data_IF_104047186421
#
_entry.id   IF_104047186421
#
_cell.length_a   1.000
_cell.length_b   1.000
_cell.length_c   1.000
_cell.angle_alpha   90.00
_cell.angle_beta   90.00
_cell.angle_gamma   90.00
#
_symmetry.space_group_name_H-M   'P 1'
#
loop_
_entity.id
_entity.type
_entity.pdbx_description
1 polymer ?
#
# COMPACT_ATOMS: atom_id res chain seq x y z
N UNK A 1 11.79 -1.80 -24.91
CA UNK A 1 11.27 -2.60 -23.47
C UNK A 1 9.78 -1.38 -22.72
N UNK A 2 8.64 -2.21 -21.83
CA UNK A 2 7.37 -0.94 -21.28
C UNK A 2 8.51 -1.03 -19.88
N UNK A 3 8.33 0.41 -19.34
CA UNK A 3 8.91 0.75 -18.36
C UNK A 3 8.66 0.18 -16.84
N UNK A 4 9.06 -0.42 -15.81
CA UNK A 4 8.04 -0.77 -15.15
C UNK A 4 7.20 0.24 -14.41
N UNK A 5 6.22 -0.89 -13.94
CA UNK A 5 4.92 0.10 -13.25
C UNK A 5 4.79 1.77 -13.99
N UNK A 6 5.30 1.53 -15.11
CA UNK A 6 4.47 2.51 -16.14
C UNK A 6 2.78 2.92 -16.02
N UNK A 7 2.19 3.87 -16.82
CA UNK A 7 1.04 4.47 -16.61
C UNK A 7 -0.18 3.02 -16.85
N UNK A 8 0.82 2.21 -17.93
CA UNK A 8 0.07 0.79 -18.50
C UNK A 8 0.26 -0.14 -17.64
N UNK A 9 0.61 -0.06 -16.41
CA UNK A 9 1.08 -1.39 -15.69
C UNK A 9 -0.08 -2.13 -15.07
N UNK A 10 0.22 -3.51 -15.66
CA UNK A 10 -0.77 -4.96 -15.45
C UNK A 10 -2.07 -4.52 -16.29
N UNK A 11 -2.02 -3.93 -17.49
CA UNK A 11 -2.73 -3.58 -18.80
C UNK A 11 -2.01 -4.00 -19.72
N UNK A 12 -2.28 -5.33 -20.10
CA UNK A 12 -2.30 -5.96 -20.91
C UNK A 12 -2.65 -6.11 -22.74
N UNK A 13 -3.63 -5.33 -22.58
CA UNK A 13 -4.52 -4.76 -24.05
C UNK A 13 -5.54 -3.81 -23.93
N UNK A 14 -5.27 -3.27 -25.09
CA UNK A 14 -5.93 -1.70 -25.57
C UNK A 14 -7.56 -1.68 -24.41
N UNK A 15 -8.19 -2.82 -24.45
CA UNK A 15 -9.43 -3.09 -23.74
C UNK A 15 -9.27 -2.75 -22.35
N UNK A 16 -8.38 -3.40 -21.58
CA UNK A 16 -8.01 -3.30 -20.48
C UNK A 16 -7.42 -1.85 -20.29
N UNK A 17 -6.87 -1.18 -21.15
CA UNK A 17 -6.13 0.41 -20.97
C UNK A 17 -7.39 1.03 -21.45
N UNK A 18 -8.62 0.91 -21.97
CA UNK A 18 -9.37 2.06 -21.74
C UNK A 18 -10.79 2.05 -21.16
N UNK A 19 -10.60 0.69 -20.32
CA UNK A 19 -11.75 0.33 -19.16
C UNK A 19 -11.39 1.01 -18.19
N UNK A 20 -9.63 1.23 -17.93
CA UNK A 20 -9.03 1.63 -16.73
C UNK A 20 -9.01 3.19 -16.70
N UNK A 21 -8.42 3.40 -17.94
CA UNK A 21 -8.12 4.79 -18.07
C UNK A 21 -9.55 5.99 -18.29
N UNK A 22 -10.33 5.51 -19.22
CA UNK A 22 -11.70 6.46 -19.23
C UNK A 22 -12.44 6.02 -18.08
N UNK A 23 -12.70 5.35 -17.55
CA UNK A 23 -13.86 4.82 -16.80
C UNK A 23 -13.33 4.71 -14.99
N UNK A 24 -12.13 3.37 -14.96
CA UNK A 24 -12.45 3.21 -13.20
C UNK A 24 -11.29 4.30 -13.14
N UNK A 25 -10.20 4.62 -13.46
CA UNK A 25 -9.56 5.61 -12.48
C UNK A 25 -9.84 6.48 -11.77
N UNK A 26 -10.68 7.31 -12.11
CA UNK A 26 -11.37 8.33 -11.34
C UNK A 26 -12.29 8.20 -10.67
N UNK A 27 -13.04 6.97 -10.12
CA UNK A 27 -13.96 6.54 -9.42
C UNK A 27 -13.77 6.30 -8.00
N UNK A 28 -14.61 6.94 -7.24
CA UNK A 28 -14.88 7.13 -5.78
C UNK A 28 -14.25 5.47 -5.38
N UNK A 29 -13.65 5.54 -4.11
CA UNK A 29 -13.04 4.54 -3.75
C UNK A 29 -14.34 3.98 -2.59
N UNK A 30 -14.98 2.88 -2.68
CA UNK A 30 -15.59 2.28 -1.21
C UNK A 30 -15.55 1.59 -0.84
N UNK A 31 -14.79 2.02 0.76
CA UNK A 31 -14.22 0.44 1.34
C UNK A 31 -15.30 0.50 2.57
N UNK A 32 -15.97 -0.58 1.86
CA UNK A 32 -16.99 -0.88 2.93
C UNK A 32 -16.40 -2.03 3.96
N UNK A 33 -14.99 -2.54 4.06
CA UNK A 33 -14.41 -3.28 4.56
C UNK A 33 -12.85 -2.86 4.67
N UNK A 34 -12.63 -2.48 5.89
CA UNK A 34 -11.36 -2.13 6.39
C UNK A 34 -10.68 -2.23 7.38
N UNK A 35 -9.94 -2.27 8.09
CA UNK A 35 -9.20 -2.00 9.71
C UNK A 35 -8.40 -0.92 10.41
N UNK A 36 -9.09 0.18 9.61
CA UNK A 36 -8.05 1.44 10.16
C UNK A 36 -9.10 2.14 11.32
N UNK A 37 -7.93 2.36 12.15
CA UNK A 37 -8.72 3.10 13.63
C UNK A 37 -9.54 4.28 13.47
N UNK A 38 -10.71 3.69 13.78
CA UNK A 38 -11.71 5.00 13.64
C UNK A 38 -10.88 6.47 14.77
N UNK A 39 -10.14 5.98 15.65
CA UNK A 39 -9.79 6.97 16.70
C UNK A 39 -8.36 8.01 16.23
N UNK A 40 -7.40 7.21 14.97
CA UNK A 40 -6.63 8.39 14.45
C UNK A 40 -7.10 9.08 13.39
N UNK A 41 -8.28 8.61 12.75
CA UNK A 41 -9.16 9.33 11.51
C UNK A 41 -9.93 10.42 12.70
N UNK A 42 -10.54 10.12 13.40
CA UNK A 42 -11.11 11.48 14.57
C UNK A 42 -10.11 12.32 15.11
N UNK A 43 -8.90 11.48 15.47
CA UNK A 43 -8.03 12.82 15.89
C UNK A 43 -6.71 13.63 14.69
N UNK A 44 -7.02 13.54 13.47
CA UNK A 44 -6.48 13.62 12.57
C UNK A 44 -4.61 13.55 12.62
N UNK A 45 -4.77 12.08 12.96
CA UNK A 45 -3.56 11.62 13.74
C UNK A 45 -2.05 12.00 12.97
N UNK A 46 -1.14 12.92 13.37
CA UNK A 46 -0.09 12.51 12.39
C UNK A 46 0.77 11.97 12.43
N UNK A 47 1.72 11.07 11.67
CA UNK A 47 3.17 10.20 11.84
C UNK A 47 4.25 10.94 11.93
N UNK A 48 4.90 10.60 12.60
CA UNK A 48 6.73 11.10 13.28
C UNK A 48 7.45 10.93 11.68
N UNK A 49 7.55 9.84 11.05
CA UNK A 49 8.06 9.43 9.95
C UNK A 49 7.23 8.49 9.01
N UNK A 50 7.84 7.81 8.22
CA UNK A 50 7.24 7.30 6.65
C UNK A 50 7.61 5.47 7.82
N UNK A 51 8.18 5.16 8.16
CA UNK A 51 8.27 4.07 8.86
C UNK A 51 7.24 3.75 10.04
N UNK A 52 6.79 4.44 10.66
CA UNK A 52 5.73 4.32 11.46
C UNK A 52 4.60 4.07 10.66
N UNK A 53 4.21 4.61 9.26
CA UNK A 53 3.24 4.35 8.34
C UNK A 53 3.29 2.75 7.68
N UNK A 54 4.38 2.83 7.17
CA UNK A 54 4.76 1.53 6.36
C UNK A 54 5.11 0.18 6.89
N UNK A 55 5.49 0.25 8.45
CA UNK A 55 5.73 -1.20 9.45
C UNK A 55 4.93 -0.65 10.32
N UNK A 56 4.05 -0.04 10.65
CA UNK A 56 3.00 0.17 12.12
C UNK A 56 1.82 -0.71 11.26
N UNK A 57 1.57 -1.34 10.42
CA UNK A 57 0.30 -2.10 9.84
C UNK A 57 0.56 -3.13 8.38
N UNK A 58 -0.27 -3.78 8.37
CA UNK A 58 -0.37 -4.97 7.96
C UNK A 58 0.68 -6.19 7.71
N UNK A 59 0.85 -6.92 8.36
CA UNK A 59 1.91 -8.05 8.76
C UNK A 59 2.59 -8.67 8.00
N UNK A 60 2.40 -8.34 6.30
CA UNK A 60 3.13 -8.93 5.28
C UNK A 60 4.30 -8.84 5.31
N UNK A 61 5.06 -7.51 5.63
CA UNK A 61 6.46 -6.76 5.05
C UNK A 61 6.81 -7.88 6.70
N UNK A 62 6.78 -7.64 7.75
CA UNK A 62 7.18 -8.41 8.70
C UNK A 62 7.79 -10.09 8.55
N UNK A 63 6.15 -10.80 7.78
CA UNK A 63 6.23 -12.05 7.42
C UNK A 63 7.17 -12.19 6.79
N UNK A 64 7.83 -11.30 6.33
CA UNK A 64 9.07 -11.20 4.64
C UNK A 64 10.10 -11.22 5.40
N UNK A 65 10.54 -10.15 6.35
CA UNK A 65 11.31 -10.14 7.49
C UNK A 65 11.92 -11.19 7.86
N UNK A 66 10.78 -11.77 8.89
CA UNK A 66 10.83 -12.83 9.55
C UNK A 66 11.26 -14.47 8.80
N UNK A 67 10.41 -14.13 7.84
CA UNK A 67 10.76 -15.55 7.31
C UNK A 67 12.69 -15.50 6.05
N UNK A 68 13.38 -14.12 5.99
CA UNK A 68 14.67 -13.95 5.51
C UNK A 68 15.09 -14.25 6.91
N UNK A 69 15.30 -13.93 8.36
CA UNK A 69 15.61 -14.33 9.47
C UNK A 69 16.18 -13.35 9.77
N UNK A 70 15.76 -11.73 9.22
CA UNK A 70 16.35 -10.28 8.67
C UNK A 70 16.12 -10.29 10.41
N UNK A 71 15.87 -9.98 11.42
CA UNK A 71 15.04 -9.36 12.63
C UNK A 71 16.48 -9.39 13.44
N UNK A 72 17.87 -9.85 13.38
CA UNK A 72 18.82 -9.26 14.15
C UNK A 72 19.00 -7.71 13.80
N UNK A 73 18.99 -7.09 12.58
CA UNK A 73 19.07 -6.20 12.04
C UNK A 73 17.86 -4.92 12.82
N UNK A 74 16.65 -5.22 13.23
CA UNK A 74 15.56 -4.20 13.04
C UNK A 74 15.10 -4.02 14.62
N UNK A 75 15.91 -4.23 15.90
CA UNK A 75 15.93 -3.94 17.12
C UNK A 75 15.97 -2.41 17.50
N UNK A 76 16.48 -1.71 16.27
CA UNK A 76 16.66 -0.12 16.68
C UNK A 76 15.33 0.56 15.66
N UNK A 77 14.13 0.70 15.64
CA UNK A 77 13.74 1.05 14.97
C UNK A 77 12.19 0.69 15.74
N UNK A 78 11.80 -0.04 16.90
CA UNK A 78 10.64 0.64 17.73
C UNK A 78 10.89 2.05 18.93
#
# INVERSE_FOLDING_TARGET
MKKFMDKDFMLSNETAKKLYHDFAADMPIFDYHCHLSPQMMYEDKPFDNITQIFLGGDHYKWRMILHQSLIKQFKIIL
#
